data_IF_420472505832
#
_entry.id   IF_420472505832
#
_cell.length_a   1.000
_cell.length_b   1.000
_cell.length_c   1.000
_cell.angle_alpha   90.00
_cell.angle_beta   90.00
_cell.angle_gamma   90.00
#
_symmetry.space_group_name_H-M   'P 1'
#
loop_
_entity.id
_entity.type
_entity.pdbx_description
1 polymer ?
#
# COMPACT_ATOMS: atom_id res chain seq x y z
N UNK A 1 -2.67 8.62 11.40
CA UNK A 1 -4.08 8.78 11.72
C UNK A 1 -5.27 8.39 12.19
N UNK A 2 -4.86 6.93 13.58
CA UNK A 2 -5.74 5.97 14.22
C UNK A 2 -5.49 6.10 15.68
N UNK A 3 -5.54 7.63 16.18
CA UNK A 3 -5.53 7.90 17.59
C UNK A 3 -4.77 6.91 18.24
N UNK A 4 -5.00 6.61 19.63
CA UNK A 4 -4.02 6.33 20.23
C UNK A 4 -4.03 4.19 20.41
N UNK A 5 -4.69 4.17 20.26
CA UNK A 5 -5.39 2.71 20.09
C UNK A 5 -5.00 2.16 18.39
N UNK A 6 -4.78 2.10 17.70
CA UNK A 6 -4.51 1.50 16.81
C UNK A 6 -3.59 0.83 17.14
N UNK A 7 -2.94 -0.51 16.07
CA UNK A 7 -2.17 -1.44 16.11
C UNK A 7 -0.70 -0.97 15.25
N UNK A 8 -0.79 -0.28 14.26
CA UNK A 8 -0.05 0.77 13.91
C UNK A 8 0.09 2.59 14.11
N UNK A 9 0.80 2.33 15.10
CA UNK A 9 1.25 3.89 15.57
C UNK A 9 2.40 4.54 14.87
N UNK A 10 2.24 5.00 14.15
CA UNK A 10 3.67 5.71 13.73
C UNK A 10 3.53 7.44 14.20
N UNK A 11 4.57 7.82 14.73
CA UNK A 11 4.81 9.28 15.50
C UNK A 11 5.73 9.80 14.37
N UNK A 12 5.75 11.01 14.06
CA UNK A 12 6.32 11.64 13.72
C UNK A 12 7.26 12.30 14.90
N UNK A 13 8.92 12.18 15.14
CA UNK A 13 9.71 12.66 16.05
C UNK A 13 10.92 13.84 15.05
N UNK A 14 11.61 14.39 16.43
CA UNK A 14 13.08 14.92 15.61
C UNK A 14 13.89 14.99 16.96
N UNK A 15 15.22 14.12 16.95
CA UNK A 15 16.21 14.30 17.33
C UNK A 15 16.91 15.60 17.47
N UNK A 16 17.79 15.83 18.80
CA UNK A 16 18.68 16.79 19.07
C UNK A 16 19.09 17.29 18.23
N UNK A 17 19.81 16.53 16.95
CA UNK A 17 20.85 16.99 15.73
C UNK A 17 19.79 17.35 14.90
N UNK A 18 18.38 17.57 14.74
CA UNK A 18 17.55 18.26 14.22
C UNK A 18 17.04 17.27 13.41
N UNK A 19 17.92 16.07 13.01
CA UNK A 19 16.92 14.80 12.24
C UNK A 19 15.27 14.40 12.58
N UNK A 20 14.73 14.81 11.60
CA UNK A 20 13.44 14.07 11.56
C UNK A 20 13.18 12.57 11.59
N UNK A 21 12.43 12.19 12.13
CA UNK A 21 12.43 10.35 12.22
C UNK A 21 10.59 10.49 12.24
N UNK A 22 10.95 9.18 11.84
CA UNK A 22 9.23 8.38 12.15
C UNK A 22 9.81 6.94 13.46
N UNK A 23 8.87 6.93 14.27
CA UNK A 23 8.58 6.03 15.39
C UNK A 23 7.47 5.20 15.20
N UNK A 24 7.74 4.23 15.04
CA UNK A 24 6.61 2.95 15.11
C UNK A 24 6.54 2.82 16.67
N UNK A 25 5.54 2.87 17.09
CA UNK A 25 5.07 1.95 18.21
C UNK A 25 4.66 0.27 18.42
N UNK A 26 4.99 0.14 18.88
CA UNK A 26 4.79 -1.88 18.47
C UNK A 26 3.53 -1.80 19.97
N UNK A 27 2.06 -1.98 20.02
CA UNK A 27 0.93 -2.45 20.45
C UNK A 27 0.83 -4.36 20.89
N UNK A 28 0.25 -4.22 21.86
CA UNK A 28 -0.19 -5.81 22.31
C UNK A 28 -1.51 -5.49 21.72
N UNK A 29 -1.61 -6.00 20.74
CA UNK A 29 -3.34 -6.51 19.68
C UNK A 29 -4.03 -5.35 18.70
N UNK A 30 -4.83 -5.50 18.27
CA UNK A 30 -5.93 -5.23 17.87
C UNK A 30 -5.61 -4.21 16.51
N UNK A 31 -6.61 -4.84 15.39
CA UNK A 31 -6.37 -4.28 14.06
C UNK A 31 -7.04 -2.71 13.66
N UNK A 32 -6.81 -1.58 12.74
CA UNK A 32 -7.86 -1.39 12.22
C UNK A 32 -7.37 -0.48 11.02
N UNK A 33 -8.55 -0.21 9.93
CA UNK A 33 -8.04 0.97 8.82
C UNK A 33 -8.45 2.22 8.32
N UNK A 34 -8.03 2.88 7.45
CA UNK A 34 -7.93 4.22 6.59
C UNK A 34 -8.79 4.27 5.46
N UNK A 35 -9.29 5.04 4.45
CA UNK A 35 -9.42 4.57 3.01
C UNK A 35 -8.72 6.43 2.99
N UNK A 36 -6.98 6.17 2.21
CA UNK A 36 -6.97 7.45 1.89
C UNK A 36 -5.78 6.91 0.95
N UNK A 37 -5.91 6.12 0.01
CA UNK A 37 -4.54 6.14 -1.25
C UNK A 37 -4.50 6.60 -2.32
N UNK A 38 -5.25 8.25 -2.44
CA UNK A 38 -5.35 8.36 -3.51
C UNK A 38 -5.56 10.19 -3.47
N UNK A 39 -4.43 10.58 -2.51
CA UNK A 39 -4.46 12.01 -2.17
C UNK A 39 -3.16 12.66 -2.12
N UNK A 40 -2.73 12.92 -3.08
CA UNK A 40 -1.42 13.79 -3.00
C UNK A 40 -1.72 15.22 -2.77
N UNK A 41 -0.99 15.85 -1.61
CA UNK A 41 -1.14 17.49 -1.23
C UNK A 41 -0.92 17.45 0.32
N UNK A 42 0.48 18.39 0.37
CA UNK A 42 0.53 18.95 1.49
C UNK A 42 0.37 20.50 2.48
N UNK A 43 -1.18 20.64 1.63
CA UNK A 43 -2.11 21.46 1.73
C UNK A 43 -3.65 21.36 1.00
N UNK A 44 -3.89 21.19 2.30
CA UNK A 44 -5.88 20.98 2.63
C UNK A 44 -6.55 20.50 1.50
N UNK A 45 -6.12 20.73 0.06
CA UNK A 45 -6.95 20.26 -1.25
C UNK A 45 -6.56 19.36 -1.66
N UNK A 46 -7.02 18.17 -1.91
CA UNK A 46 -6.24 16.68 -2.22
C UNK A 46 -6.74 16.65 -3.85
N UNK A 47 -5.66 17.01 -4.76
CA UNK A 47 -6.27 16.60 -6.02
C UNK A 47 -5.87 15.06 -6.64
N UNK A 48 -6.66 14.57 -7.43
CA UNK A 48 -6.21 13.24 -7.89
C UNK A 48 -4.82 13.26 -8.14
N UNK A 49 -4.03 11.94 -7.87
CA UNK A 49 -2.47 11.79 -8.19
C UNK A 49 -2.82 11.69 -9.68
N UNK A 50 -1.94 12.54 -10.84
CA UNK A 50 -2.02 11.69 -11.73
C UNK A 50 -1.43 11.00 -12.34
N UNK A 51 -1.40 10.21 -13.58
CA UNK A 51 -1.11 8.76 -14.41
C UNK A 51 0.46 8.87 -14.12
N UNK A 52 1.15 9.38 -14.52
CA UNK A 52 2.49 9.68 -14.45
C UNK A 52 2.79 9.39 -13.18
N UNK A 53 2.61 10.47 -11.81
CA UNK A 53 2.79 9.45 -10.55
C UNK A 53 2.60 8.35 -10.08
N UNK A 54 1.36 7.82 -10.70
CA UNK A 54 1.09 6.65 -10.43
C UNK A 54 1.81 5.71 -10.74
N UNK A 55 2.62 5.69 -12.31
CA UNK A 55 3.42 4.85 -12.49
C UNK A 55 4.44 4.98 -11.82
N UNK A 56 5.08 6.12 -11.42
CA UNK A 56 6.55 6.49 -10.63
C UNK A 56 6.02 5.37 -9.26
N UNK A 57 5.21 5.91 -8.99
CA UNK A 57 4.71 4.80 -7.46
C UNK A 57 5.06 3.40 -7.99
N UNK A 58 3.81 2.81 -8.67
CA UNK A 58 4.59 1.63 -8.72
C UNK A 58 5.77 0.57 -9.43
N UNK A 59 6.50 1.75 -10.21
CA UNK A 59 7.92 1.56 -10.41
C UNK A 59 8.83 1.45 -9.52
N UNK A 60 9.06 2.34 -8.29
CA UNK A 60 9.61 2.35 -7.69
C UNK A 60 9.32 1.30 -6.21
N UNK A 61 7.85 1.26 -6.31
CA UNK A 61 7.74 0.12 -4.85
C UNK A 61 7.92 -1.25 -5.40
N UNK A 62 8.18 -1.92 -6.85
CA UNK A 62 8.70 -2.73 -7.31
C UNK A 62 10.00 -3.25 -7.33
N UNK A 63 10.73 -1.64 -7.66
CA UNK A 63 12.38 -1.37 -6.87
C UNK A 63 12.86 -1.87 -5.76
N UNK A 64 11.66 -1.33 -5.07
CA UNK A 64 12.01 -1.55 -3.74
C UNK A 64 11.65 -2.86 -2.91
N UNK A 65 10.86 -3.56 -3.65
CA UNK A 65 10.37 -4.58 -3.21
C UNK A 65 11.57 -6.09 -3.88
N UNK A 66 12.34 -5.90 -4.99
CA UNK A 66 13.29 -6.53 -5.51
C UNK A 66 14.14 -6.68 -4.75
N UNK A 67 14.49 -4.96 -4.52
CA UNK A 67 15.76 -5.03 -3.71
C UNK A 67 15.77 -5.39 -2.01
N UNK A 68 14.52 -5.37 -1.17
CA UNK A 68 14.37 -5.66 -0.47
C UNK A 68 14.44 -7.82 -0.48
N UNK A 69 13.83 -8.21 -1.70
CA UNK A 69 14.15 -9.56 -1.61
C UNK A 69 15.68 -10.08 -1.63
N UNK A 70 15.94 -9.38 -2.88
CA UNK A 70 17.54 -9.51 -3.29
C UNK A 70 18.72 -9.20 -1.38
N UNK A 71 18.18 -8.70 -0.49
CA UNK A 71 18.85 -8.49 0.29
C UNK A 71 18.40 -9.80 1.52
N UNK A 72 17.94 -10.67 0.85
CA UNK A 72 17.49 -12.03 2.09
C UNK A 72 15.80 -11.21 2.85
N UNK A 73 15.07 -10.52 2.20
CA UNK A 73 14.02 -9.81 2.82
C UNK A 73 12.64 -9.91 2.12
N UNK A 74 12.10 -10.72 1.63
CA UNK A 74 11.35 -11.26 0.43
C UNK A 74 10.21 -10.90 1.07
N UNK A 75 9.86 -10.92 2.23
CA UNK A 75 8.82 -11.21 3.43
C UNK A 75 8.00 -9.22 3.62
N UNK A 76 6.82 -8.87 3.00
CA UNK A 76 6.55 -7.74 3.12
C UNK A 76 5.26 -7.85 4.00
N UNK A 77 4.98 -7.31 5.27
CA UNK A 77 3.17 -7.64 5.69
C UNK A 77 2.64 -6.60 5.48
N UNK A 78 1.35 -6.63 5.42
CA UNK A 78 0.80 -5.73 5.04
C UNK A 78 0.55 -4.37 4.00
N UNK A 79 1.22 -5.07 2.46
CA UNK A 79 1.39 -4.09 1.79
C UNK A 79 0.11 -3.71 1.04
N UNK A 80 -0.11 -2.41 1.45
CA UNK A 80 -1.17 -1.63 0.87
C UNK A 80 -1.03 0.19 0.67
N UNK A 81 -1.67 0.95 0.29
CA UNK A 81 -1.47 2.59 -0.51
C UNK A 81 -0.84 2.89 1.01
N UNK A 82 -1.24 2.62 2.57
CA UNK A 82 -0.66 3.30 3.98
C UNK A 82 0.38 3.33 3.84
N UNK A 83 1.57 1.94 3.33
CA UNK A 83 2.85 1.46 3.53
C UNK A 83 3.29 2.87 2.54
N UNK A 84 3.06 3.34 1.75
CA UNK A 84 3.67 4.67 0.41
C UNK A 84 4.22 5.33 1.17
N UNK A 85 5.14 6.05 1.23
CA UNK A 85 5.61 7.12 1.83
C UNK A 85 6.08 8.54 0.80
N UNK A 86 6.25 9.69 0.86
CA UNK A 86 6.87 10.51 -0.01
C UNK A 86 8.22 10.93 0.99
N UNK A 87 9.19 11.25 0.27
CA UNK A 87 10.55 11.69 0.77
C UNK A 87 10.23 12.68 1.12
N UNK A 88 11.62 14.00 1.44
CA UNK A 88 11.41 15.57 1.03
C UNK A 88 11.48 16.24 -0.48
N UNK A 89 11.48 14.98 -0.92
CA UNK A 89 11.51 15.40 -2.83
C UNK A 89 10.50 14.88 -2.98
N UNK A 90 9.62 14.24 -2.51
CA UNK A 90 8.26 13.97 -3.38
C UNK A 90 8.68 12.59 -4.32
N UNK A 91 9.65 11.87 -3.81
CA UNK A 91 9.68 10.48 -4.82
C UNK A 91 8.73 9.28 -3.47
N UNK A 92 8.10 8.67 -4.42
CA UNK A 92 7.69 7.81 -3.57
C UNK A 92 8.68 6.41 -2.89
N UNK A 93 8.46 5.61 -1.60
CA UNK A 93 9.11 5.11 -0.90
C UNK A 93 8.41 4.17 -0.49
N UNK A 94 8.95 2.96 0.14
CA UNK A 94 8.07 1.88 0.46
C UNK A 94 8.63 2.04 2.04
N UNK A 95 7.62 1.81 3.17
CA UNK A 95 7.92 2.26 4.33
C UNK A 95 8.48 0.86 5.33
N UNK A 96 9.64 0.92 5.88
CA UNK A 96 10.77 0.04 6.31
C UNK A 96 9.85 -0.87 6.99
N UNK A 97 8.29 -0.67 7.92
CA UNK A 97 8.06 -1.11 8.91
C UNK A 97 7.13 -2.02 8.73
N UNK A 98 6.77 -2.63 7.49
CA UNK A 98 5.88 -3.66 6.92
C UNK A 98 7.01 -5.06 6.46
N UNK A 99 8.66 -4.69 7.18
CA UNK A 99 9.61 -5.70 6.79
C UNK A 99 9.96 -6.52 8.04
N UNK A 100 9.23 -5.91 8.95
CA UNK A 100 8.34 -6.91 10.52
C UNK A 100 7.36 -7.05 10.71
N UNK A 101 7.08 -7.88 11.28
CA UNK A 101 6.06 -8.65 11.78
C UNK A 101 5.11 -8.09 12.91
N UNK A 102 3.92 -7.25 13.14
CA UNK A 102 3.20 -6.23 13.90
C UNK A 102 3.10 -6.88 15.22
N UNK A 103 3.19 -8.58 15.04
CA UNK A 103 2.82 -9.38 16.73
C UNK A 103 3.97 -10.66 16.72
N UNK A 104 4.14 -11.19 17.74
CA UNK A 104 4.54 -12.31 17.77
C UNK A 104 3.98 -13.54 17.54
N UNK A 105 2.50 -13.58 17.40
CA UNK A 105 1.98 -14.36 17.28
C UNK A 105 1.37 -14.53 15.70
N UNK A 106 1.94 -13.96 14.56
CA UNK A 106 1.87 -14.18 13.34
C UNK A 106 1.43 -13.46 12.63
N UNK A 107 0.32 -13.04 13.33
CA UNK A 107 -1.08 -11.96 12.36
C UNK A 107 -0.24 -11.06 11.46
N UNK A 108 -0.12 -11.49 10.35
CA UNK A 108 1.12 -10.12 9.88
C UNK A 108 0.03 -9.58 9.01
N UNK A 109 -1.16 -10.08 8.83
CA UNK A 109 -2.39 -9.08 7.66
C UNK A 109 -3.15 -8.44 8.68
N UNK A 110 -3.41 -6.77 8.86
CA UNK A 110 -4.25 -5.85 9.56
C UNK A 110 -5.41 -5.86 8.74
N UNK A 111 -5.01 -6.02 7.56
CA UNK A 111 -5.85 -5.73 6.51
C UNK A 111 -7.46 -6.78 6.21
N UNK A 112 -8.29 -6.03 5.74
CA UNK A 112 -9.73 -7.45 5.57
C UNK A 112 -9.35 -7.87 5.07
N UNK A 113 -9.92 -9.15 5.36
CA UNK A 113 -9.89 -10.57 4.82
C UNK A 113 -10.24 -10.59 2.67
N UNK A 114 -10.68 -9.50 2.55
CA UNK A 114 -10.78 -9.27 1.48
C UNK A 114 -9.86 -9.05 -0.05
N UNK A 115 -9.18 -8.70 0.89
CA UNK A 115 -8.11 -8.02 0.12
C UNK A 115 -6.74 -9.58 0.64
N UNK A 116 -6.72 -10.08 1.44
CA UNK A 116 -5.78 -11.25 1.98
C UNK A 116 -5.85 -12.44 1.28
N UNK A 117 -4.22 -12.55 0.44
CA UNK A 117 -3.96 -13.65 -0.33
C UNK A 117 -5.22 -14.65 0.17
N UNK A 118 -5.37 -15.84 -0.81
CA UNK A 118 -5.63 -16.71 -0.59
C UNK A 118 -5.17 -17.87 0.26
N UNK A 119 -4.11 -18.07 -0.10
CA UNK A 119 -3.00 -18.88 0.57
C UNK A 119 -2.73 -18.45 2.24
N UNK A 120 -2.86 -17.30 2.28
CA UNK A 120 -2.73 -17.15 3.57
C UNK A 120 -3.78 -17.11 4.77
N UNK A 121 -5.23 -17.32 3.99
CA UNK A 121 -6.54 -17.51 4.82
C UNK A 121 -6.37 -18.64 5.58
N UNK A 122 -6.08 -19.48 4.39
CA UNK A 122 -5.47 -21.06 4.58
C UNK A 122 -4.60 -21.50 5.92
N UNK A 123 -3.16 -21.00 5.29
CA UNK A 123 -2.16 -20.96 6.26
C UNK A 123 -1.52 -20.39 7.36
N UNK A 124 -2.28 -19.05 6.97
CA UNK A 124 -1.44 -17.86 8.52
C UNK A 124 -0.55 -17.20 7.67
N UNK A 125 0.34 -17.67 6.80
CA UNK A 125 1.84 -17.76 6.54
C UNK A 125 1.95 -16.91 5.35
N UNK A 126 2.75 -15.93 5.88
CA UNK A 126 2.96 -14.57 4.20
C UNK A 126 4.15 -15.29 3.57
N UNK A 127 4.29 -15.63 2.41
CA UNK A 127 5.19 -15.94 1.48
C UNK A 127 5.52 -15.19 0.24
N UNK A 128 6.25 -14.72 -0.39
CA UNK A 128 6.83 -14.16 -1.28
C UNK A 128 5.89 -13.72 -2.46
N UNK A 129 5.07 -14.91 -3.18
CA UNK A 129 3.99 -14.51 -3.55
C UNK A 129 2.72 -14.29 -3.49
N UNK A 130 2.57 -14.48 -1.63
CA UNK A 130 1.61 -13.46 -1.12
C UNK A 130 1.90 -11.40 -1.26
N UNK A 131 3.50 -11.74 -1.15
CA UNK A 131 3.42 -10.13 -1.01
C UNK A 131 3.15 -9.48 -2.97
N UNK A 132 3.64 -10.37 -4.01
CA UNK A 132 2.98 -10.46 -5.10
C UNK A 132 1.44 -9.97 -5.37
N UNK A 133 1.01 -10.76 -4.92
CA UNK A 133 -0.57 -10.78 -4.48
C UNK A 133 -1.23 -9.10 -4.12
N UNK A 134 -0.60 -8.92 -2.73
CA UNK A 134 -0.60 -7.88 -2.57
C UNK A 134 -0.38 -6.27 -3.06
N UNK A 135 1.20 -6.61 -4.16
CA UNK A 135 1.32 -5.74 -5.14
C UNK A 135 0.28 -5.74 -6.02
N UNK A 136 -0.69 -6.59 -6.58
CA UNK A 136 -1.86 -6.64 -7.67
C UNK A 136 -2.54 -5.85 -6.94
N UNK A 137 -2.90 -5.86 -5.77
CA UNK A 137 -3.83 -5.09 -4.91
C UNK A 137 -4.05 -3.57 -4.95
N UNK A 138 -2.32 -3.85 -5.12
CA UNK A 138 -1.86 -2.00 -5.34
C UNK A 138 -2.10 -1.32 -6.57
N UNK A 139 -1.24 -2.38 -7.68
CA UNK A 139 -1.85 -1.49 -8.84
C UNK A 139 -3.14 -1.26 -8.97
N UNK A 140 -4.39 -2.26 -8.39
CA UNK A 140 -5.89 -2.02 -8.33
C UNK A 140 -6.22 -0.67 -7.87
N UNK A 141 -5.63 -0.32 -6.47
CA UNK A 141 -5.64 1.07 -6.20
C UNK A 141 -5.38 2.59 -6.68
N UNK A 142 -3.93 1.79 -7.73
CA UNK A 142 -3.08 3.24 -8.81
C UNK A 142 -4.52 3.20 -9.61
N UNK A 143 -5.32 1.73 -10.50
CA UNK A 143 -5.92 2.06 -11.28
C UNK A 143 -7.18 3.26 -11.05
N UNK A 144 -7.60 2.61 -10.20
CA UNK A 144 -9.04 2.90 -10.10
C UNK A 144 -9.55 3.88 -9.02
N UNK A 145 -8.61 4.11 -7.97
CA UNK A 145 -8.51 5.36 -7.71
C UNK A 145 -9.17 5.01 -5.98
N UNK A 146 -9.66 3.62 -5.95
CA UNK A 146 -10.06 3.34 -4.97
C UNK A 146 -9.90 2.33 -4.45
N UNK A 147 -10.11 1.49 -3.13
CA UNK A 147 -9.93 0.52 -2.63
C UNK A 147 -10.62 -0.64 -2.86
N UNK A 148 -10.47 -1.03 -3.84
CA UNK A 148 -11.26 -2.31 -4.58
C UNK A 148 -10.99 -3.60 -4.08
N UNK A 149 -11.94 -4.80 -3.33
CA UNK A 149 -11.37 -5.98 -3.34
C UNK A 149 -11.21 -6.67 -4.65
N UNK A 150 -10.17 -7.17 -4.52
CA UNK A 150 -9.61 -8.02 -6.01
C UNK A 150 -10.96 -8.98 -6.51
N UNK A 151 -11.58 -9.49 -5.97
CA UNK A 151 -12.58 -10.69 -6.40
C UNK A 151 -13.61 -9.77 -7.21
N UNK A 152 -14.15 -8.68 -6.78
CA UNK A 152 -14.67 -7.01 -7.67
C UNK A 152 -14.03 -7.05 -8.75
N UNK A 153 -12.39 -6.49 -8.12
CA UNK A 153 -12.04 -5.89 -9.59
C UNK A 153 -12.07 -7.28 -10.92
N UNK A 154 -12.05 -8.49 -10.25
CA UNK A 154 -12.03 -9.63 -11.68
C UNK A 154 -13.15 -9.87 -12.06
N UNK A 155 -14.40 -9.86 -11.55
CA UNK A 155 -15.82 -9.31 -12.05
C UNK A 155 -16.06 -8.03 -12.99
N UNK A 156 -15.57 -7.41 -12.90
CA UNK A 156 -15.23 -6.14 -14.09
C UNK A 156 -14.48 -6.28 -15.12
N UNK A 157 -12.97 -7.07 -14.90
CA UNK A 157 -12.59 -7.30 -15.60
C UNK A 157 -13.21 -8.48 -16.82
N UNK A 158 -13.81 -9.39 -15.95
CA UNK A 158 -14.15 -10.68 -16.69
C UNK A 158 -15.49 -9.79 -17.76
N UNK A 159 -16.43 -9.09 -17.07
CA UNK A 159 -17.24 -8.56 -17.75
C UNK A 159 -17.01 -7.29 -18.84
N UNK A 160 -15.80 -7.22 -19.41
CA UNK A 160 -15.07 -6.27 -20.03
C UNK A 160 -15.25 -4.68 -19.59
N UNK A 161 -15.68 -4.35 -18.15
CA UNK A 161 -15.93 -3.04 -17.85
C UNK A 161 -14.77 -2.48 -17.22
N UNK A 162 -13.84 -2.05 -17.98
CA UNK A 162 -12.56 -1.49 -17.31
C UNK A 162 -12.72 -0.36 -17.33
N UNK A 163 -13.72 0.58 -17.81
CA UNK A 163 -14.04 1.98 -17.87
C UNK A 163 -14.36 1.90 -16.47
N UNK A 164 -15.08 1.06 -16.24
CA UNK A 164 -16.01 1.50 -14.44
C UNK A 164 -14.77 1.04 -13.05
N UNK A 165 -13.18 0.26 -13.50
CA UNK A 165 -12.42 -0.26 -12.98
C UNK A 165 -11.54 0.75 -12.77
N UNK A 166 -11.17 1.70 -14.08
CA UNK A 166 -10.14 2.72 -14.31
C UNK A 166 -10.94 3.99 -13.48
N UNK A 167 -9.92 5.06 -12.77
CA UNK A 167 -10.34 6.29 -12.48
C UNK A 167 -10.71 7.33 -13.60
N UNK A 168 -11.77 8.15 -13.20
CA UNK A 168 -11.77 8.74 -13.92
C UNK A 168 -11.52 10.25 -14.29
N UNK A 169 -10.46 10.47 -13.05
CA UNK A 169 -9.57 11.45 -13.13
C UNK A 169 -8.26 11.42 -14.05
N UNK A 170 -8.20 9.85 -14.56
CA UNK A 170 -6.99 9.06 -15.91
C UNK A 170 -7.18 9.55 -16.95
N UNK A 171 -8.67 9.81 -17.63
CA UNK A 171 -9.24 9.80 -18.86
C UNK A 171 -8.26 10.88 -19.44
N UNK A 172 -7.92 10.77 -20.66
CA UNK A 172 -6.83 11.19 -21.77
C UNK A 172 -5.43 11.12 -21.13
N UNK A 173 -4.92 10.78 -20.05
CA UNK A 173 -3.82 10.47 -19.72
C UNK A 173 -2.70 9.38 -20.17
N UNK A 174 -3.76 8.39 -20.69
CA UNK A 174 -3.14 7.08 -21.17
C UNK A 174 -3.64 6.91 -22.87
N UNK A 175 -2.46 6.09 -23.13
CA UNK A 175 -2.87 5.97 -24.38
C UNK A 175 -4.12 5.24 -25.17
N UNK A 176 -4.90 5.71 -25.66
CA UNK A 176 -6.00 4.37 -26.54
C UNK A 176 -6.00 3.74 -27.59
N UNK A 177 -4.29 3.26 -28.08
CA UNK A 177 -4.04 2.93 -29.12
C UNK A 177 -3.23 1.45 -28.47
N UNK A 178 -4.60 0.76 -28.75
CA UNK A 178 -4.16 -1.09 -29.44
C UNK A 178 -2.41 -1.25 -29.72
#
# INVERSE_FOLDING_TARGET
EHGEKAPNVVYKGKLENQRRIAVKRFNRNVSSYLPYCCTYGFSGEAQPMKWVMRLRVALHLAEALEYCTSKGRALYHDLNAYRIVFDDEGNPRLSCFGLMKNSRDGKSYSTNLAFTPPEYLRTGRVTPESVMYSFGTLLLDLLSGKHIPPSHALDLIRDRNIQMLTDSCLEGQFSNDD
#
